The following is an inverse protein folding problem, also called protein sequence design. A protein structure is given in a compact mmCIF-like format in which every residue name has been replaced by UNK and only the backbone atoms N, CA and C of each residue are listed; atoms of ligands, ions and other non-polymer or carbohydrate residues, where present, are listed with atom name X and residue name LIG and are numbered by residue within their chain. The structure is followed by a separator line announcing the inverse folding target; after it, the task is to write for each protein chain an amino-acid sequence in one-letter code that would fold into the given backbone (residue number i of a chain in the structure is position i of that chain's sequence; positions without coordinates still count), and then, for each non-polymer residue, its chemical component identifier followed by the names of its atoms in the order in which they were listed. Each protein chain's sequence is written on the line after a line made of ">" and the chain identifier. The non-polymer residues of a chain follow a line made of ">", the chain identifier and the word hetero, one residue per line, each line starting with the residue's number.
data_IF_347567233847
#
_entry.id   IF_347567233847
#
_cell.length_a   1.000
_cell.length_b   1.000
_cell.length_c   1.000
_cell.angle_alpha   90.00
_cell.angle_beta   90.00
_cell.angle_gamma   90.00
#
_symmetry.space_group_name_H-M   'P 1'
#
loop_
_entity.id
_entity.type
_entity.pdbx_description
1 polymer ?
#
# COMPACT_ATOMS: atom_id res chain seq x y z
N UNK A 1 -1.82 14.59 -2.87
CA UNK A 1 -3.09 15.93 -1.79
C UNK A 1 -1.52 16.01 -1.21
N UNK A 2 -0.41 15.01 -0.62
CA UNK A 2 1.47 15.55 0.18
C UNK A 2 1.40 16.86 -1.10
N UNK A 3 1.86 16.07 -1.97
CA UNK A 3 2.85 17.30 -2.96
C UNK A 3 2.08 18.69 -3.29
N UNK A 4 0.34 18.85 -2.88
CA UNK A 4 -0.03 19.77 -3.09
C UNK A 4 0.31 20.59 -1.60
N UNK A 5 0.11 20.21 -0.65
CA UNK A 5 0.19 20.72 0.98
C UNK A 5 1.83 21.03 0.96
N UNK A 6 2.85 20.59 0.61
CA UNK A 6 3.88 20.60 0.64
C UNK A 6 4.22 21.96 0.06
N UNK A 7 3.84 22.23 -1.70
CA UNK A 7 3.66 23.17 -1.88
C UNK A 7 3.46 24.52 -1.44
N UNK A 8 2.19 23.99 -1.50
CA UNK A 8 1.47 25.24 -0.68
C UNK A 8 2.47 26.03 0.83
N UNK A 9 2.68 25.07 1.58
CA UNK A 9 3.44 25.53 2.49
C UNK A 9 4.46 26.25 2.01
N UNK A 10 5.33 25.56 1.21
CA UNK A 10 6.75 26.33 0.67
C UNK A 10 6.40 28.00 -0.44
N UNK A 11 5.18 28.30 -0.77
CA UNK A 11 4.97 29.40 -1.22
C UNK A 11 5.35 28.59 -3.03
N UNK A 12 6.12 27.59 -3.33
CA UNK A 12 6.31 27.16 -4.61
C UNK A 12 4.77 26.67 -5.54
N UNK A 13 4.74 27.71 -6.69
CA UNK A 13 4.07 27.58 -7.22
C UNK A 13 4.21 26.75 -8.86
N UNK A 14 3.41 26.06 -9.68
CA UNK A 14 3.50 25.85 -11.48
C UNK A 14 4.73 26.42 -11.98
N UNK A 15 4.93 27.66 -11.71
CA UNK A 15 6.21 28.37 -12.55
C UNK A 15 7.21 28.20 -11.65
N UNK A 16 7.58 27.99 -10.49
CA UNK A 16 9.00 27.30 -10.58
C UNK A 16 9.30 26.07 -11.09
N UNK A 17 9.00 25.36 -11.49
CA UNK A 17 9.45 23.93 -12.31
C UNK A 17 9.79 23.49 -11.60
N UNK A 18 9.73 23.67 -9.71
CA UNK A 18 10.76 22.81 -9.19
C UNK A 18 10.09 21.27 -9.38
N UNK A 19 10.67 19.81 -9.04
CA UNK A 19 10.00 18.43 -9.00
C UNK A 19 9.60 18.19 -8.03
N UNK A 20 8.61 17.60 -7.85
CA UNK A 20 7.86 17.16 -6.61
C UNK A 20 8.85 15.98 -5.62
N UNK A 21 9.93 15.59 -6.46
CA UNK A 21 10.97 14.89 -5.85
C UNK A 21 12.21 15.66 -4.98
N UNK A 22 12.39 17.07 -5.47
CA UNK A 22 12.83 18.05 -4.57
C UNK A 22 12.21 18.71 -3.46
N UNK A 23 10.94 18.48 -4.08
CA UNK A 23 10.20 19.34 -2.52
C UNK A 23 9.82 17.54 -1.73
N UNK A 24 9.92 16.49 -1.88
CA UNK A 24 9.89 15.38 -0.60
C UNK A 24 11.43 15.66 0.41
N UNK A 25 12.37 15.59 -0.95
CA UNK A 25 13.92 15.64 -0.10
C UNK A 25 14.22 16.79 1.05
N UNK A 26 13.37 18.19 0.27
CA UNK A 26 12.96 19.49 1.30
C UNK A 26 12.95 18.60 2.72
N UNK A 27 11.28 18.07 2.79
CA UNK A 27 10.88 18.02 3.78
C UNK A 27 10.90 16.78 4.29
N UNK A 28 12.35 15.95 3.74
CA UNK A 28 12.50 14.58 4.22
C UNK A 28 11.23 13.39 4.00
N UNK A 29 10.17 13.61 3.09
CA UNK A 29 9.16 13.48 3.00
C UNK A 29 9.19 11.83 2.08
N UNK A 30 8.90 10.47 2.67
CA UNK A 30 9.38 9.46 1.91
C UNK A 30 7.69 9.27 1.11
N UNK A 31 8.35 8.40 -0.68
CA UNK A 31 7.52 8.02 -1.16
C UNK A 31 6.34 7.62 -0.67
N UNK A 32 5.49 7.48 -0.77
CA UNK A 32 3.77 7.21 -0.61
C UNK A 32 3.90 5.38 -1.09
N UNK A 33 4.29 5.27 -2.03
CA UNK A 33 4.20 3.91 -2.58
C UNK A 33 5.20 2.88 -1.48
N UNK A 34 6.55 3.45 -1.07
CA UNK A 34 7.10 3.19 0.25
C UNK A 34 6.26 2.67 1.51
N UNK A 35 5.32 3.70 1.81
CA UNK A 35 4.05 3.53 2.87
C UNK A 35 3.53 2.34 3.09
N UNK A 36 2.72 2.65 1.88
CA UNK A 36 1.91 1.68 1.60
C UNK A 36 2.76 0.05 1.45
N UNK A 37 4.15 0.07 1.02
CA UNK A 37 4.80 -1.15 1.20
C UNK A 37 4.91 -1.73 2.30
N UNK A 38 5.37 -0.69 3.26
CA UNK A 38 5.83 -0.99 4.93
C UNK A 38 4.68 -1.32 5.65
N UNK A 39 3.37 -0.44 5.02
CA UNK A 39 2.09 -1.28 5.81
C UNK A 39 1.65 -2.57 5.55
N UNK A 40 1.84 -2.81 4.05
CA UNK A 40 1.70 -3.97 3.53
C UNK A 40 2.32 -5.08 4.41
N UNK A 41 3.79 -5.00 4.27
CA UNK A 41 4.39 -5.86 5.30
C UNK A 41 4.11 -6.06 7.07
N UNK A 42 3.91 -4.43 7.52
CA UNK A 42 3.57 -4.97 8.72
C UNK A 42 2.81 -5.82 8.93
N UNK A 43 1.36 -5.97 8.26
CA UNK A 43 0.15 -6.38 8.43
C UNK A 43 0.66 -7.71 8.12
N UNK A 44 1.38 -8.36 6.89
CA UNK A 44 1.69 -9.78 6.42
C UNK A 44 2.64 -10.12 7.84
N UNK A 45 3.76 -9.48 8.64
CA UNK A 45 4.64 -9.66 9.91
C UNK A 45 3.26 -9.83 10.77
N UNK A 46 2.34 -9.53 11.00
CA UNK A 46 1.64 -9.18 12.32
C UNK A 46 0.28 -11.04 11.75
N UNK A 47 -0.07 -11.41 10.23
CA UNK A 47 -0.52 -12.62 9.91
C UNK A 47 0.62 -13.60 10.41
N UNK A 48 2.15 -13.61 10.07
CA UNK A 48 2.81 -14.98 10.34
C UNK A 48 2.94 -14.75 11.86
N UNK A 49 2.66 -13.80 12.65
CA UNK A 49 2.97 -13.99 14.02
C UNK A 49 1.32 -14.48 15.22
N UNK A 50 0.37 -14.51 14.10
CA UNK A 50 -0.78 -14.71 14.89
C UNK A 50 -0.93 -16.14 15.09
N UNK A 51 -1.80 -16.03 16.39
CA UNK A 51 -1.83 -17.78 16.64
C UNK A 51 -2.35 -18.63 15.79
N UNK A 52 -2.14 -20.34 15.45
CA UNK A 52 -2.80 -20.93 14.19
C UNK A 52 -4.46 -21.25 14.87
N UNK A 53 -5.15 -20.36 15.18
CA UNK A 53 -6.64 -20.63 15.43
C UNK A 53 -7.12 -19.23 15.06
N UNK A 54 -5.96 -18.25 14.77
CA UNK A 54 -6.52 -16.57 14.18
C UNK A 54 -7.39 -16.65 13.07
N UNK A 55 -8.46 -16.55 12.64
CA UNK A 55 -9.10 -16.36 11.15
C UNK A 55 -7.83 -15.85 10.19
N UNK A 56 -6.96 -15.45 10.18
CA UNK A 56 -6.06 -14.44 9.30
C UNK A 56 -4.70 -15.83 9.37
N UNK A 57 -4.10 -16.15 10.31
CA UNK A 57 -3.14 -17.33 9.75
C UNK A 57 -4.04 -18.41 9.62
N UNK A 58 -5.08 -19.26 9.47
CA UNK A 58 -5.82 -19.86 8.77
C UNK A 58 -6.60 -19.44 7.28
N UNK A 59 -6.80 -18.75 7.25
CA UNK A 59 -6.75 -18.05 5.51
C UNK A 59 -5.84 -17.59 4.85
N UNK A 60 -4.90 -17.53 5.62
CA UNK A 60 -3.21 -17.47 5.02
C UNK A 60 -2.63 -18.66 4.27
N UNK A 61 -2.65 -19.60 5.59
CA UNK A 61 -2.18 -21.60 5.08
C UNK A 61 -3.51 -21.92 4.54
N UNK A 62 -4.35 -21.70 4.30
CA UNK A 62 -5.61 -22.35 3.75
C UNK A 62 -5.23 -22.30 1.88
N UNK A 63 -5.79 -23.60 1.45
CA UNK A 63 -5.02 -24.61 0.39
C UNK A 63 -6.84 -24.65 -0.39
N UNK A 64 -7.22 -24.03 -1.17
CA UNK A 64 -8.37 -24.10 -2.01
C UNK A 64 -8.31 -25.49 -2.70
N UNK A 65 -9.12 -26.75 -2.38
CA UNK A 65 -9.04 -27.56 -3.42
C UNK A 65 -9.43 -28.04 -5.00
N UNK A 66 -9.37 -28.34 -5.80
CA UNK A 66 -10.38 -28.08 -6.99
C UNK A 66 -9.30 -26.89 -7.82
N UNK A 67 -10.03 -26.86 -8.94
CA UNK A 67 -9.47 -25.90 -10.31
C UNK A 67 -10.93 -24.94 -10.34
N UNK A 68 -10.60 -23.75 -10.35
CA UNK A 68 -11.52 -23.37 -10.74
C UNK A 68 -12.34 -23.64 -12.33
N UNK A 69 -13.12 -23.76 -12.90
CA UNK A 69 -13.22 -23.69 -14.13
C UNK A 69 -13.36 -22.22 -14.89
N UNK A 70 -12.35 -22.29 -16.19
CA UNK A 70 -12.34 -21.31 -17.19
C UNK A 70 -13.58 -20.46 -17.08
N UNK A 71 -13.86 -19.05 -16.86
CA UNK A 71 -15.49 -18.53 -17.36
C UNK A 71 -15.86 -18.08 -16.52
N UNK A 72 -16.72 -17.48 -16.13
CA UNK A 72 -18.03 -16.29 -15.66
C UNK A 72 -18.28 -17.73 -14.79
N UNK A 73 -18.75 -17.67 -13.56
CA UNK A 73 -19.73 -18.01 -12.21
C UNK A 73 -21.01 -18.25 -13.03
N UNK A 74 -21.45 -19.75 -13.13
CA UNK A 74 -22.47 -19.86 -13.23
C UNK A 74 -23.48 -18.66 -12.15
N UNK A 75 -24.60 -18.43 -12.65
CA UNK A 75 -25.55 -17.41 -12.21
C UNK A 75 -26.89 -18.73 -11.42
N UNK A 76 -26.92 -18.63 -10.13
CA UNK A 76 -27.94 -19.07 -9.08
C UNK A 76 -29.44 -18.90 -9.65
#
# INVERSE_FOLDING_TARGET
>A
MEAKMLRWVSGVTRLDHVRNEDMRERYGVVHIQEKMREQRLCWFGHVLRATKQSVEKIAYEFEVPGKRPRGRPRQR
#
